data_IF_216154004157
#
_entry.id   IF_216154004157
#
_cell.length_a   1.000
_cell.length_b   1.000
_cell.length_c   1.000
_cell.angle_alpha   90.00
_cell.angle_beta   90.00
_cell.angle_gamma   90.00
#
_symmetry.space_group_name_H-M   'P 1'
#
loop_
_entity.id
_entity.type
_entity.pdbx_description
1 polymer ?
#
# COMPACT_ATOMS: atom_id res chain seq x y z
N UNK A 1 22.85 -7.51 14.11
CA UNK A 1 23.54 -8.04 12.79
C UNK A 1 22.57 -9.11 12.23
N UNK A 2 22.20 -8.34 10.87
CA UNK A 2 21.60 -9.05 9.88
C UNK A 2 21.91 -10.07 9.52
N UNK A 3 21.35 -11.31 9.13
CA UNK A 3 22.23 -12.66 8.45
C UNK A 3 21.81 -12.50 7.26
N UNK A 4 22.42 -12.37 6.18
CA UNK A 4 22.33 -12.90 4.46
C UNK A 4 22.33 -14.29 4.72
N UNK A 5 21.08 -15.04 4.60
CA UNK A 5 20.94 -16.55 4.46
C UNK A 5 21.39 -16.93 3.58
N UNK A 6 21.55 -16.31 1.89
CA UNK A 6 22.19 -16.80 0.75
C UNK A 6 21.22 -17.22 -0.23
N UNK A 7 20.43 -18.11 0.24
CA UNK A 7 19.17 -19.04 -0.08
C UNK A 7 18.06 -18.37 -0.93
N UNK A 8 17.82 -18.50 -2.02
CA UNK A 8 16.79 -17.93 -3.21
C UNK A 8 15.07 -17.97 -2.40
N UNK A 9 14.54 -16.94 -2.16
CA UNK A 9 13.12 -17.14 -1.47
C UNK A 9 11.99 -16.51 -2.14
N UNK A 10 11.20 -17.44 -2.25
CA UNK A 10 9.96 -16.86 -3.11
C UNK A 10 8.65 -15.56 -2.60
N UNK A 11 8.52 -15.34 -3.63
CA UNK A 11 7.15 -14.30 -3.23
C UNK A 11 5.98 -14.75 -1.97
N UNK A 12 5.78 -16.23 -2.42
CA UNK A 12 4.67 -16.51 -1.54
C UNK A 12 5.80 -16.86 -0.11
N UNK A 13 6.65 -17.17 0.35
CA UNK A 13 7.68 -17.09 1.78
C UNK A 13 7.65 -16.24 2.36
N UNK A 14 7.58 -15.29 1.37
CA UNK A 14 8.17 -13.13 1.76
C UNK A 14 6.63 -13.01 2.58
N UNK A 15 5.45 -13.50 1.26
CA UNK A 15 4.05 -12.85 1.78
C UNK A 15 3.76 -13.36 3.33
N UNK A 16 3.92 -14.59 3.43
CA UNK A 16 3.35 -15.73 4.35
C UNK A 16 4.45 -14.74 5.90
N UNK A 17 5.76 -15.12 5.82
CA UNK A 17 6.24 -14.37 6.84
C UNK A 17 5.87 -12.81 7.32
N UNK A 18 5.08 -11.82 6.33
CA UNK A 18 4.77 -10.48 6.31
C UNK A 18 3.66 -10.41 6.83
N UNK A 19 2.62 -11.57 6.58
CA UNK A 19 1.33 -11.19 7.14
C UNK A 19 1.15 -12.85 8.57
N UNK A 20 2.36 -12.83 9.31
CA UNK A 20 2.57 -13.72 10.56
C UNK A 20 2.76 -12.32 11.56
N UNK A 21 2.03 -12.14 12.53
CA UNK A 21 2.67 -11.70 13.49
C UNK A 21 4.08 -11.95 14.50
N UNK A 22 4.88 -11.79 15.82
CA UNK A 22 6.00 -12.10 15.86
C UNK A 22 5.87 -13.04 16.24
N UNK A 23 4.89 -13.76 17.54
CA UNK A 23 3.99 -15.50 17.73
C UNK A 23 3.94 -16.18 16.68
N UNK A 24 4.53 -15.83 15.15
CA UNK A 24 4.51 -16.91 13.96
C UNK A 24 3.12 -17.28 13.56
N UNK A 25 1.83 -16.83 14.53
CA UNK A 25 0.46 -16.70 14.04
C UNK A 25 0.14 -15.89 12.74
N UNK A 26 -0.74 -16.25 12.14
CA UNK A 26 -1.56 -15.29 11.22
C UNK A 26 -1.83 -14.09 11.53
N UNK A 27 -2.19 -13.01 10.73
CA UNK A 27 -3.07 -11.74 11.91
C UNK A 27 -4.66 -12.37 11.77
N UNK A 28 -4.89 -12.73 10.86
CA UNK A 28 -6.29 -13.02 10.41
C UNK A 28 -6.68 -14.59 9.96
N UNK A 29 -7.96 -15.12 9.96
CA UNK A 29 -8.27 -16.92 9.41
C UNK A 29 -8.47 -16.28 7.63
N UNK A 30 -8.49 -15.39 7.02
CA UNK A 30 -8.23 -15.06 5.29
C UNK A 30 -6.85 -15.40 5.48
N UNK A 31 -5.92 -14.77 5.52
CA UNK A 31 -4.32 -14.63 5.78
C UNK A 31 -3.90 -16.09 5.97
N UNK A 32 -4.44 -16.65 7.06
CA UNK A 32 -4.21 -18.33 7.11
C UNK A 32 -4.88 -19.08 6.17
N UNK A 33 -5.89 -19.07 5.46
CA UNK A 33 -6.36 -19.72 4.16
C UNK A 33 -5.59 -19.00 2.91
N UNK A 34 -5.39 -18.06 2.87
CA UNK A 34 -4.07 -18.04 1.55
C UNK A 34 -2.78 -18.32 1.77
N UNK A 35 -2.22 -18.46 2.76
CA UNK A 35 -1.15 -18.52 3.43
C UNK A 35 -0.87 -20.30 2.95
N UNK A 36 -2.10 -21.31 3.64
CA UNK A 36 -2.34 -22.23 3.60
C UNK A 36 -1.99 -22.31 2.07
N UNK A 37 -2.60 -22.23 1.13
CA UNK A 37 -2.72 -22.29 -0.07
C UNK A 37 -1.59 -22.29 -1.13
N UNK A 38 -0.48 -20.75 -0.50
CA UNK A 38 0.41 -20.56 -0.83
C UNK A 38 1.47 -21.67 -0.89
N UNK A 39 1.06 -22.13 0.40
CA UNK A 39 2.62 -23.27 1.40
C UNK A 39 1.97 -24.73 0.34
N UNK A 40 0.85 -25.17 0.31
CA UNK A 40 0.41 -26.19 -0.40
C UNK A 40 0.96 -26.03 -1.82
N UNK A 41 0.86 -24.71 -3.15
CA UNK A 41 1.60 -24.91 -3.84
C UNK A 41 2.18 -25.29 -4.38
N UNK A 42 3.66 -24.16 -3.64
CA UNK A 42 4.76 -24.65 -2.97
C UNK A 42 5.33 -25.70 -2.92
N UNK A 43 4.83 -26.65 -2.07
CA UNK A 43 5.24 -27.85 -1.59
C UNK A 43 4.66 -28.92 -2.95
N UNK A 44 3.51 -28.58 -3.75
CA UNK A 44 3.20 -29.52 -5.12
C UNK A 44 4.17 -29.50 -6.15
N UNK A 45 4.88 -27.92 -6.02
CA UNK A 45 5.60 -27.70 -7.71
C UNK A 45 6.91 -28.39 -7.40
N UNK A 46 7.08 -28.11 -6.13
CA UNK A 46 8.56 -29.11 -6.02
C UNK A 46 9.82 -28.57 -6.70
N UNK A 47 10.41 -27.98 -7.90
CA UNK A 47 10.82 -28.09 -8.53
C UNK A 47 10.57 -26.53 -9.27
N UNK A 48 9.68 -26.21 -9.62
CA UNK A 48 9.89 -24.30 -9.82
C UNK A 48 10.70 -24.21 -9.02
N UNK A 49 11.68 -22.97 -9.95
CA UNK A 49 12.55 -22.16 -9.02
C UNK A 49 11.60 -21.44 -8.23
N UNK A 50 12.60 -20.74 -7.19
CA UNK A 50 12.01 -19.73 -6.60
C UNK A 50 12.00 -18.25 -7.09
N UNK A 51 11.67 -18.63 -8.47
CA UNK A 51 11.62 -17.32 -8.92
C UNK A 51 10.29 -16.79 -9.44
N UNK A 52 10.49 -15.78 -9.33
CA UNK A 52 9.36 -14.31 -9.38
C UNK A 52 9.07 -14.21 -11.13
N UNK A 53 8.00 -14.84 -11.24
CA UNK A 53 7.18 -15.30 -12.11
C UNK A 53 5.68 -14.38 -12.63
N UNK A 54 4.89 -14.33 -13.18
CA UNK A 54 3.88 -13.94 -13.57
C UNK A 54 2.58 -15.43 -13.02
N UNK A 55 3.37 -16.13 -13.06
CA UNK A 55 2.65 -17.71 -12.88
C UNK A 55 3.36 -18.13 -11.40
N UNK A 56 3.78 -17.61 -10.33
CA UNK A 56 4.23 -18.05 -9.51
C UNK A 56 2.95 -18.34 -8.22
N UNK A 57 3.38 -18.81 -7.03
CA UNK A 57 2.80 -19.22 -5.87
C UNK A 57 1.67 -18.08 -5.61
N UNK A 58 2.15 -16.80 -5.56
CA UNK A 58 1.72 -15.78 -5.15
C UNK A 58 0.12 -15.60 -6.07
N UNK A 59 0.73 -15.60 -7.31
CA UNK A 59 0.18 -15.04 -8.11
C UNK A 59 -0.97 -16.04 -8.55
N UNK A 60 -1.06 -17.44 -8.67
CA UNK A 60 -1.59 -18.31 -8.26
C UNK A 60 -3.19 -17.86 -7.14
N UNK A 61 -2.48 -17.67 -6.14
CA UNK A 61 -3.80 -18.24 -4.86
C UNK A 61 -4.64 -16.60 -5.11
N UNK A 62 -3.65 -15.46 -5.00
CA UNK A 62 -4.05 -13.93 -4.98
C UNK A 62 -4.86 -13.95 -6.52
N UNK A 63 -4.70 -14.48 -8.05
CA UNK A 63 -5.26 -14.47 -8.59
C UNK A 63 -4.52 -13.71 -10.16
N UNK A 64 -4.90 -13.80 -11.21
CA UNK A 64 -4.11 -13.19 -12.38
C UNK A 64 -4.12 -11.28 -12.44
N UNK A 65 -4.60 -10.86 -11.19
CA UNK A 65 -4.77 -9.52 -11.15
C UNK A 65 -4.02 -8.55 -9.48
N UNK A 66 -2.87 -9.56 -9.59
CA UNK A 66 -1.96 -8.69 -8.43
C UNK A 66 -1.12 -8.14 -9.97
N UNK A 67 -1.48 -6.62 -9.78
CA UNK A 67 -0.93 -5.63 -10.32
C UNK A 67 0.68 -5.26 -10.15
N UNK A 68 1.58 -6.40 -10.95
CA UNK A 68 2.67 -6.21 -11.14
C UNK A 68 3.44 -4.81 -10.94
N UNK A 69 3.78 -4.20 -10.08
CA UNK A 69 4.76 -3.07 -9.83
C UNK A 69 4.05 -2.23 -8.37
N UNK A 70 3.28 -2.75 -7.86
CA UNK A 70 2.61 -2.71 -6.27
C UNK A 70 2.14 -3.75 -5.26
N UNK A 71 3.52 -3.43 -4.38
CA UNK A 71 3.52 -4.14 -2.99
C UNK A 71 2.08 -3.92 -2.01
N UNK A 72 1.33 -4.60 -1.66
CA UNK A 72 0.36 -4.16 -0.35
C UNK A 72 1.12 -4.59 0.65
N UNK A 73 1.86 -3.54 0.90
CA UNK A 73 2.73 -3.60 2.46
C UNK A 73 1.76 -3.26 2.91
N UNK A 74 1.90 -4.09 4.44
CA UNK A 74 0.79 -3.42 5.78
C UNK A 74 1.31 -2.39 6.65
N UNK A 75 2.12 -1.58 5.94
CA UNK A 75 3.02 -0.39 6.50
C UNK A 75 3.63 -0.50 7.82
N UNK A 76 4.04 -1.69 7.88
CA UNK A 76 4.82 -1.76 9.10
C UNK A 76 6.53 -1.43 9.33
N UNK A 77 6.47 -0.80 8.38
CA UNK A 77 8.36 0.07 7.88
C UNK A 77 7.90 1.34 9.37
N UNK A 78 9.55 1.25 9.73
CA UNK A 78 9.65 2.01 10.47
C UNK A 78 9.39 3.82 10.45
N UNK A 79 8.25 4.51 10.88
CA UNK A 79 7.76 5.45 10.61
C UNK A 79 9.26 6.90 9.99
N UNK A 80 9.34 7.30 9.19
CA UNK A 80 10.28 8.21 8.73
C UNK A 80 10.64 9.22 9.92
N UNK A 81 9.34 9.82 10.14
CA UNK A 81 9.82 10.78 11.50
C UNK A 81 10.13 10.32 12.80
N UNK A 82 10.20 9.04 12.81
CA UNK A 82 11.23 8.39 13.83
C UNK A 82 12.84 8.19 14.14
N UNK A 83 13.01 7.80 12.20
CA UNK A 83 14.35 7.79 12.18
C UNK A 83 14.99 8.73 11.48
N UNK A 84 14.12 9.70 11.15
CA UNK A 84 14.99 10.86 10.55
C UNK A 84 14.61 11.86 10.88
N UNK A 85 13.88 12.03 12.33
CA UNK A 85 13.08 13.25 12.78
C UNK A 85 11.90 13.92 12.02
N UNK A 86 11.22 15.14 12.69
CA UNK A 86 9.79 15.61 11.98
C UNK A 86 11.17 16.78 10.76
N UNK A 87 11.92 17.14 10.82
CA UNK A 87 12.66 17.90 9.90
C UNK A 87 13.21 16.99 8.52
N UNK A 88 12.87 15.80 8.10
CA UNK A 88 13.57 15.43 6.97
C UNK A 88 13.47 16.00 5.64
N UNK A 89 12.07 16.72 5.96
CA UNK A 89 11.65 17.69 4.48
C UNK A 89 12.58 18.65 4.56
N UNK A 90 13.81 18.67 4.69
CA UNK A 90 14.43 19.57 3.54
C UNK A 90 14.25 19.76 1.85
N UNK A 91 13.30 19.99 1.54
CA UNK A 91 13.28 20.17 0.19
C UNK A 91 14.37 20.65 -0.66
N UNK A 92 15.56 20.33 -0.90
CA UNK A 92 16.57 20.44 -2.18
C UNK A 92 15.76 20.10 -3.49
N UNK A 93 14.96 20.94 -4.42
CA UNK A 93 14.36 20.76 -4.99
C UNK A 93 12.94 20.68 -5.63
N UNK A 94 12.89 21.72 -6.37
CA UNK A 94 11.85 22.61 -7.17
C UNK A 94 10.32 21.93 -7.09
N UNK A 95 9.29 23.29 -6.62
CA UNK A 95 7.90 23.22 -7.00
C UNK A 95 6.87 21.88 -7.03
N UNK A 96 6.34 22.13 -6.03
CA UNK A 96 4.77 22.12 -5.79
C UNK A 96 4.12 22.68 -4.38
N UNK A 97 3.60 23.69 -4.37
CA UNK A 97 3.45 24.50 -3.21
C UNK A 97 1.92 23.53 -3.11
N UNK A 98 2.31 22.59 -1.83
CA UNK A 98 1.10 22.25 -1.12
C UNK A 98 0.81 22.61 -0.16
N UNK A 99 -0.93 23.42 0.06
CA UNK A 99 -1.44 24.57 0.62
C UNK A 99 -1.23 23.36 2.17
N UNK A 100 -1.11 24.37 3.17
CA UNK A 100 -1.25 23.78 4.20
C UNK A 100 -2.82 23.48 4.94
N UNK A 101 -2.83 22.75 5.42
CA UNK A 101 -4.57 22.44 6.22
C UNK A 101 -4.91 23.58 6.36
N UNK A 102 -4.31 24.80 6.73
CA UNK A 102 -5.54 25.53 7.33
C UNK A 102 -6.15 26.87 5.82
N UNK A 103 -5.22 26.28 4.55
CA UNK A 103 -5.57 27.24 4.02
C UNK A 103 -6.59 26.22 3.06
N UNK A 104 -7.04 25.14 3.07
CA UNK A 104 -7.67 24.49 2.77
C UNK A 104 -9.48 25.05 3.68
N UNK A 105 -9.11 25.03 4.40
CA UNK A 105 -10.06 25.20 5.63
C UNK A 105 -11.19 27.02 5.13
N UNK A 106 -10.16 27.93 5.24
CA UNK A 106 -10.29 29.07 4.47
C UNK A 106 -11.64 29.07 2.94
N UNK A 107 -10.84 28.14 2.38
CA UNK A 107 -11.10 27.85 0.80
C UNK A 107 -12.92 26.98 0.73
N UNK A 108 -13.64 26.27 1.98
CA UNK A 108 -14.30 25.54 2.45
C UNK A 108 -15.42 26.53 2.96
N UNK A 109 -15.00 27.97 3.37
CA UNK A 109 -16.08 28.45 4.28
C UNK A 109 -16.55 29.83 3.17
N UNK A 110 -16.28 30.06 1.87
CA UNK A 110 -16.49 30.82 1.18
C UNK A 110 -17.50 30.60 -0.21
N UNK A 111 -18.12 29.26 0.38
CA UNK A 111 -18.98 28.85 -1.18
C UNK A 111 -20.01 28.52 -0.20
N UNK A 112 -20.87 29.14 1.09
CA UNK A 112 -21.78 29.45 1.63
C UNK A 112 -22.93 30.80 1.59
N UNK A 113 -23.11 31.12 0.64
CA UNK A 113 -24.46 32.05 0.70
C UNK A 113 -25.08 32.72 -0.45
N UNK A 114 -25.86 32.22 -1.02
CA UNK A 114 -26.99 32.80 -1.54
C UNK A 114 -26.75 33.18 -3.28
N UNK A 115 -27.71 34.13 -3.53
CA UNK A 115 -29.54 34.20 -4.34
C UNK A 115 -30.20 33.02 -4.75
N UNK A 116 -31.56 33.29 -4.03
CA UNK A 116 -32.48 32.98 -5.06
C UNK A 116 -33.26 34.03 -6.33
N UNK A 117 -33.81 33.28 -7.40
CA UNK A 117 -34.10 33.99 -8.67
C UNK A 117 -34.76 34.48 -8.51
N UNK A 118 -35.17 35.69 -9.77
CA UNK A 118 -35.41 36.92 -10.05
C UNK A 118 -34.74 37.47 -11.45
N UNK A 119 -35.38 37.46 -12.73
CA UNK A 119 -35.28 37.80 -13.84
C UNK A 119 -36.46 37.50 -14.69
N UNK A 120 -37.23 38.39 -15.03
CA UNK A 120 -37.42 40.20 -16.17
C UNK A 120 -38.11 40.60 -16.15
N UNK A 121 -38.73 42.04 -16.59
CA UNK A 121 -38.87 42.32 -17.87
C UNK A 121 -38.32 44.34 -18.01
N UNK A 122 -38.24 44.62 -19.24
CA UNK A 122 -37.32 45.93 -19.71
C UNK A 122 -39.04 46.47 -20.05
N UNK A 123 -39.15 47.84 -19.66
CA UNK A 123 -40.02 48.92 -20.27
C UNK A 123 -39.30 49.68 -21.33
N UNK A 124 -39.90 49.55 -22.79
CA UNK A 124 -40.09 50.31 -23.93
C UNK A 124 -40.50 49.96 -24.77
#
# INVERSE_FOLDING_TARGET
>A
MEKECGHKVSRGEVWIATHKTTNGAFVSDETREIGEKIQTYESTTSSQSKEISSLDSLAHVLGSQEHCGRVHGLGLGPCPSKVFGVHARSHIGSSSFTPSSVELQSQVSDQGSGPNNGCNEEKN
#
